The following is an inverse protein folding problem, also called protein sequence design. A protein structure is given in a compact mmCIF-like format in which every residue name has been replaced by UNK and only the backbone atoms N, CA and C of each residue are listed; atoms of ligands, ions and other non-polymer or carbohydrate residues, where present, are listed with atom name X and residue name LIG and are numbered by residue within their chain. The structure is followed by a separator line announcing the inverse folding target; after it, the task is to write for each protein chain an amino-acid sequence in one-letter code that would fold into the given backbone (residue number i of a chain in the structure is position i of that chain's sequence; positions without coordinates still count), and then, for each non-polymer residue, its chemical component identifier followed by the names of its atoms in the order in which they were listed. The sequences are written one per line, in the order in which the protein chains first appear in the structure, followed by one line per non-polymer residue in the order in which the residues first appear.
data_IF_642906983644
#
_entry.id   IF_642906983644
#
_cell.length_a   1.000
_cell.length_b   1.000
_cell.length_c   1.000
_cell.angle_alpha   90.00
_cell.angle_beta   90.00
_cell.angle_gamma   90.00
#
_symmetry.space_group_name_H-M   'P 1'
#
loop_
_entity.id
_entity.type
_entity.pdbx_description
1 polymer ?
#
# COMPACT_ATOMS: atom_id res chain seq x y z
N UNK A 1 11.16 4.02 -23.51
CA UNK A 1 10.02 5.34 -23.86
C UNK A 1 8.84 4.24 -23.34
N UNK A 2 8.21 4.67 -22.11
CA UNK A 2 6.89 3.88 -21.66
C UNK A 2 5.76 4.77 -21.94
N UNK A 3 4.65 4.14 -22.71
CA UNK A 3 3.59 4.51 -23.29
C UNK A 3 3.01 5.64 -22.15
N UNK A 4 2.89 7.03 -22.20
CA UNK A 4 0.83 7.45 -22.58
C UNK A 4 0.66 7.29 -20.54
N UNK A 5 1.00 6.71 -19.68
CA UNK A 5 0.22 6.55 -18.78
C UNK A 5 0.18 7.96 -17.44
N UNK A 6 -1.12 8.78 -17.27
CA UNK A 6 -0.97 9.59 -16.32
C UNK A 6 -0.90 8.59 -14.68
N UNK A 7 0.10 9.79 -14.21
CA UNK A 7 0.57 8.92 -12.79
C UNK A 7 0.20 10.31 -11.65
N UNK A 8 0.00 9.80 -10.45
CA UNK A 8 -0.98 10.39 -9.49
C UNK A 8 -0.14 9.88 -8.40
N UNK A 9 0.03 10.95 -7.30
CA UNK A 9 0.42 10.58 -5.87
C UNK A 9 -1.03 10.30 -4.75
N UNK A 10 -1.02 9.02 -4.69
CA UNK A 10 -2.20 8.63 -3.30
C UNK A 10 -1.63 9.03 -2.27
N UNK A 11 -2.33 9.75 -1.19
CA UNK A 11 -1.65 10.38 0.24
C UNK A 11 -2.46 9.60 1.16
N UNK A 12 -1.87 8.37 1.52
CA UNK A 12 -2.69 7.89 2.59
C UNK A 12 -2.18 8.59 4.49
N UNK A 13 -3.42 9.02 4.89
CA UNK A 13 -2.90 8.88 6.22
C UNK A 13 -3.01 7.80 7.07
N UNK A 14 -1.80 8.28 8.29
CA UNK A 14 -1.80 6.99 9.65
C UNK A 14 -2.94 7.71 10.69
N UNK A 15 -2.99 6.99 11.65
CA UNK A 15 -4.26 6.90 12.68
C UNK A 15 -4.30 8.36 13.49
N UNK A 16 -3.23 9.07 13.20
CA UNK A 16 -3.53 10.36 14.37
C UNK A 16 -3.36 11.62 12.78
N UNK A 17 -3.47 11.67 11.81
CA UNK A 17 -3.72 12.92 11.04
C UNK A 17 -2.15 13.67 10.76
N UNK A 18 -0.96 13.36 11.78
CA UNK A 18 0.01 13.70 11.60
C UNK A 18 1.24 13.42 11.28
N UNK A 19 1.39 11.88 10.35
CA UNK A 19 1.95 11.38 9.39
C UNK A 19 1.17 10.93 8.06
N UNK A 20 1.57 11.14 7.05
CA UNK A 20 1.24 11.03 5.98
C UNK A 20 2.38 10.13 5.15
N UNK A 21 1.48 9.06 4.03
CA UNK A 21 2.31 8.49 3.53
C UNK A 21 1.45 8.58 1.98
N UNK A 22 2.52 9.48 0.62
CA UNK A 22 2.12 9.79 -0.39
C UNK A 22 2.82 7.95 -1.11
N UNK A 23 1.65 7.58 -2.02
CA UNK A 23 2.09 6.58 -3.20
C UNK A 23 1.71 6.98 -3.76
N UNK A 24 2.84 6.45 -5.10
CA UNK A 24 2.40 6.81 -6.53
C UNK A 24 1.83 5.95 -6.80
N UNK A 25 0.45 6.32 -7.77
CA UNK A 25 -0.42 5.69 -8.47
C UNK A 25 0.00 5.50 -9.86
N UNK A 26 0.48 4.59 -10.54
CA UNK A 26 -0.10 4.52 -11.97
C UNK A 26 -1.61 4.34 -12.48
N UNK A 27 -2.13 5.28 -13.13
CA UNK A 27 -3.41 5.51 -13.60
C UNK A 27 -3.65 4.85 -15.27
N UNK A 28 -3.59 4.41 -15.29
CA UNK A 28 -4.02 3.61 -17.03
C UNK A 28 -5.16 4.92 -17.71
N UNK A 29 -4.23 5.47 -19.23
CA UNK A 29 -5.29 6.20 -19.72
C UNK A 29 -6.96 5.75 -19.77
N UNK A 30 -7.08 4.83 -19.56
CA UNK A 30 -8.51 4.12 -19.50
C UNK A 30 -9.62 4.50 -18.15
N UNK A 31 -9.24 5.86 -16.95
CA UNK A 31 -9.43 6.33 -16.18
C UNK A 31 -10.00 4.99 -14.99
N UNK A 32 -9.05 4.13 -15.15
CA UNK A 32 -9.22 3.73 -13.91
C UNK A 32 -7.24 2.86 -13.25
N UNK A 33 -7.02 2.41 -11.94
CA UNK A 33 -6.00 1.73 -11.21
C UNK A 33 -6.01 1.59 -10.03
N UNK A 34 -5.31 0.52 -9.82
CA UNK A 34 -5.30 -0.37 -8.78
C UNK A 34 -4.65 -0.43 -7.36
N UNK A 35 -4.93 -0.58 -6.56
CA UNK A 35 -3.99 -1.05 -5.35
C UNK A 35 -3.97 -2.14 -4.78
N UNK A 36 -3.11 -3.12 -4.08
CA UNK A 36 -2.88 -3.95 -3.41
C UNK A 36 -2.36 -4.12 -2.52
N UNK A 37 -2.87 -3.94 -0.95
CA UNK A 37 -2.15 -3.91 0.30
C UNK A 37 -1.55 -5.50 0.49
N UNK A 38 -0.72 -5.94 1.05
CA UNK A 38 0.28 -7.17 1.60
C UNK A 38 0.83 -6.47 2.90
N UNK A 39 1.09 -7.46 3.52
CA UNK A 39 1.48 -7.34 4.93
C UNK A 39 1.19 -8.32 5.83
N UNK A 40 1.67 -8.31 7.12
CA UNK A 40 1.30 -9.57 8.28
C UNK A 40 0.47 -9.15 8.79
N UNK A 41 -0.95 -9.55 9.37
CA UNK A 41 -1.91 -9.54 9.93
C UNK A 41 -1.46 -8.71 11.17
N UNK A 42 -2.31 -7.82 11.88
CA UNK A 42 -2.51 -6.37 11.97
C UNK A 42 -1.78 -5.66 12.28
N UNK A 43 -1.05 -5.88 11.30
CA UNK A 43 -0.04 -4.16 10.77
C UNK A 43 -0.79 -3.41 10.39
N UNK A 44 -2.25 -3.15 10.10
CA UNK A 44 -3.08 -2.13 9.88
C UNK A 44 -3.69 -2.12 8.27
N UNK A 45 -3.75 -2.52 7.28
CA UNK A 45 -3.80 -2.69 5.87
C UNK A 45 -5.09 -1.98 5.72
N UNK A 46 -6.07 -2.70 6.39
CA UNK A 46 -7.97 -2.52 6.70
C UNK A 46 -7.92 -1.45 7.23
N UNK A 47 -7.58 -0.86 8.21
CA UNK A 47 -7.26 0.36 8.90
C UNK A 47 -6.68 1.70 7.96
N UNK A 48 -5.27 1.46 7.14
CA UNK A 48 -5.46 2.10 5.85
C UNK A 48 -6.17 2.38 4.89
N UNK A 49 -6.83 1.64 4.72
CA UNK A 49 -7.96 1.75 3.76
C UNK A 49 -9.01 2.51 4.04
N UNK A 50 -9.42 1.81 5.35
CA UNK A 50 -11.26 2.17 5.81
C UNK A 50 -10.87 3.81 6.00
N UNK A 51 -9.68 4.59 6.89
CA UNK A 51 -9.07 5.89 6.76
C UNK A 51 -8.71 6.57 5.18
N UNK A 52 -8.14 5.59 4.22
CA UNK A 52 -8.15 6.47 3.07
C UNK A 52 -9.40 6.47 2.46
N UNK A 53 -10.68 5.80 2.59
CA UNK A 53 -11.62 5.85 1.56
C UNK A 53 -12.61 6.81 2.70
N UNK A 54 -13.04 6.48 3.68
CA UNK A 54 -13.85 7.13 4.43
C UNK A 54 -13.31 8.28 5.69
N UNK A 55 -12.33 8.90 5.37
CA UNK A 55 -11.68 9.40 6.96
C UNK A 55 -11.84 9.08 8.10
N UNK A 56 -12.15 8.20 8.06
CA UNK A 56 -12.85 7.32 9.20
C UNK A 56 -11.50 6.63 10.00
N UNK A 57 -11.82 6.16 11.72
CA UNK A 57 -11.01 5.28 12.13
C UNK A 57 -11.31 4.80 13.41
N UNK A 58 -11.48 3.57 12.95
CA UNK A 58 -12.27 2.62 13.97
C UNK A 58 -11.57 2.27 15.30
N UNK A 59 -11.84 3.23 16.23
CA UNK A 59 -10.80 2.27 17.40
C UNK A 59 -12.09 1.21 17.80
N UNK A 60 -11.64 0.19 18.66
CA UNK A 60 -11.83 -0.82 19.46
C UNK A 60 -12.51 -1.72 18.79
N UNK A 61 -12.73 -1.82 17.70
CA UNK A 61 -13.74 -3.26 16.93
C UNK A 61 -12.65 -3.49 15.28
N UNK A 62 -11.22 -4.73 16.06
CA UNK A 62 -10.62 -4.94 15.23
C UNK A 62 -11.17 -6.33 14.53
N UNK A 63 -12.39 -6.39 13.55
CA UNK A 63 -12.63 -7.97 12.71
C UNK A 63 -11.39 -8.05 12.00
N UNK A 64 -10.54 -9.52 11.87
CA UNK A 64 -9.77 -9.72 11.23
C UNK A 64 -10.41 -10.16 9.76
N UNK A 65 -9.86 -9.57 8.91
CA UNK A 65 -9.82 -9.58 7.70
C UNK A 65 -10.16 -11.11 6.65
N UNK A 66 -10.91 -11.36 6.61
CA UNK A 66 -11.20 -13.08 6.34
C UNK A 66 -10.98 -13.24 4.46
N UNK A 67 -10.07 -13.48 3.61
CA UNK A 67 -9.95 -13.70 2.39
C UNK A 67 -9.62 -12.35 2.21
N UNK A 68 -9.97 -11.62 0.86
CA UNK A 68 -9.54 -10.31 0.46
C UNK A 68 -10.89 -9.45 0.27
N UNK A 69 -11.09 -8.29 0.61
CA UNK A 69 -11.78 -7.29 0.42
C UNK A 69 -12.05 -6.05 -0.86
N UNK A 70 -12.61 -6.21 -1.51
CA UNK A 70 -12.34 -4.94 -2.72
C UNK A 70 -13.55 -3.79 -2.29
N UNK A 71 -12.44 -2.96 -2.39
CA UNK A 71 -13.08 -1.47 -2.34
C UNK A 71 -12.94 -0.40 -3.75
N UNK A 72 -13.81 0.76 -4.33
CA UNK A 72 -13.53 1.48 -4.94
C UNK A 72 -13.28 2.89 -4.62
N UNK A 73 -12.72 3.98 -4.77
CA UNK A 73 -12.91 4.78 -4.73
C UNK A 73 -12.45 6.34 -5.97
N UNK A 74 -13.00 6.87 -6.34
CA UNK A 74 -13.17 8.17 -7.66
C UNK A 74 -11.66 9.03 -6.90
N UNK A 75 -10.68 9.09 -7.76
CA UNK A 75 -9.57 9.75 -6.79
C UNK A 75 -9.46 11.22 -8.45
N UNK A 76 -9.10 12.04 -8.10
CA UNK A 76 -8.25 13.39 -9.15
C UNK A 76 -7.05 13.28 -9.34
N UNK A 77 -6.81 12.75 -10.48
CA UNK A 77 -5.05 12.45 -11.06
C UNK A 77 -4.97 13.96 -12.50
N UNK A 78 -4.34 15.11 -11.88
CA UNK A 78 -4.31 15.65 -12.66
C UNK A 78 -5.31 16.14 -13.49
N UNK A 79 -6.61 16.90 -12.25
CA UNK A 79 -7.69 17.03 -13.06
C UNK A 79 -8.35 16.07 -13.72
N UNK A 80 -8.91 14.47 -13.93
CA UNK A 80 -9.14 13.98 -14.18
C UNK A 80 -9.63 12.82 -12.90
N UNK A 81 -10.77 12.61 -13.32
CA UNK A 81 -11.30 11.95 -12.02
C UNK A 81 -10.89 10.21 -12.71
N UNK A 82 -10.27 9.34 -11.76
CA UNK A 82 -9.71 8.25 -11.57
C UNK A 82 -10.69 7.14 -10.87
N UNK A 83 -11.07 6.32 -11.02
CA UNK A 83 -11.92 5.11 -10.12
C UNK A 83 -10.69 4.12 -9.64
N UNK A 84 -9.96 4.40 -8.45
CA UNK A 84 -9.08 3.80 -7.97
C UNK A 84 -9.77 2.60 -7.14
N UNK A 85 -9.54 1.21 -7.84
CA UNK A 85 -9.60 -0.23 -7.15
C UNK A 85 -8.50 -0.34 -5.55
N UNK A 86 -9.21 -0.96 -4.70
CA UNK A 86 -8.50 -0.95 -3.30
C UNK A 86 -8.74 -2.41 -2.93
N UNK A 87 -7.62 -2.93 -3.00
CA UNK A 87 -7.72 -5.02 -2.68
C UNK A 87 -7.26 -5.03 -1.07
N UNK A 88 -7.59 -4.65 -0.40
CA UNK A 88 -7.07 -5.91 1.10
C UNK A 88 -7.32 -6.89 1.27
N UNK A 89 -5.98 -7.12 1.44
CA UNK A 89 -5.62 -8.68 2.06
C UNK A 89 -6.03 -9.18 3.43
N UNK A 90 -5.89 -10.44 3.55
CA UNK A 90 -6.37 -11.12 5.12
C UNK A 90 -4.45 -11.13 5.20
N UNK A 91 -3.72 -10.83 6.43
CA UNK A 91 -2.78 -10.71 6.68
C UNK A 91 -1.95 -12.07 7.10
N UNK A 92 -2.80 -13.46 7.17
CA UNK A 92 -2.15 -14.45 7.54
C UNK A 92 -2.10 -15.63 6.34
N UNK A 93 -0.81 -15.60 6.66
CA UNK A 93 -0.10 -16.72 5.59
C UNK A 93 -0.78 -17.67 4.95
N UNK A 94 -1.82 -18.64 5.45
CA UNK A 94 -3.01 -18.92 4.86
C UNK A 94 -3.32 -18.80 3.58
N UNK A 95 -3.30 -17.26 3.32
CA UNK A 95 -4.18 -16.60 2.46
C UNK A 95 -3.12 -16.14 0.87
N UNK A 96 -1.32 -16.36 1.29
CA UNK A 96 -0.78 -16.23 -0.01
C UNK A 96 -1.00 -16.48 -0.88
N UNK A 97 -1.24 -17.66 -0.99
CA UNK A 97 -1.79 -18.74 -2.37
C UNK A 97 -2.78 -18.07 -3.10
N UNK A 98 -3.76 -17.29 -2.72
CA UNK A 98 -4.96 -16.62 -2.76
C UNK A 98 -4.66 -15.15 -3.58
N UNK A 99 -3.68 -14.52 -3.21
CA UNK A 99 -2.89 -13.09 -3.54
C UNK A 99 -2.45 -13.50 -4.96
N UNK A 100 -1.82 -14.76 -5.42
CA UNK A 100 -1.39 -14.69 -6.56
C UNK A 100 -2.26 -14.51 -8.04
N UNK A 101 -4.00 -14.61 -7.82
CA UNK A 101 -4.54 -14.44 -8.88
C UNK A 101 -5.00 -13.16 -9.20
N UNK A 102 -4.33 -11.95 -7.84
CA UNK A 102 -4.93 -11.10 -7.64
C UNK A 102 -3.52 -10.02 -8.02
N UNK A 103 -2.61 -10.63 -8.74
CA UNK A 103 -1.48 -9.61 -9.21
C UNK A 103 -1.73 -9.19 -10.57
N UNK A 104 -2.88 -9.75 -11.41
CA UNK A 104 -3.49 -9.97 -12.80
C UNK A 104 -5.12 -9.74 -12.52
N UNK A 105 -5.40 -8.30 -12.68
CA UNK A 105 -6.98 -8.07 -12.75
C UNK A 105 -8.03 -9.62 -13.27
N UNK A 106 -8.74 -9.78 -13.32
CA UNK A 106 -9.90 -10.36 -14.17
C UNK A 106 -9.89 -10.12 -15.55
N UNK A 107 -9.61 -9.15 -16.01
CA UNK A 107 -9.25 -9.20 -17.51
C UNK A 107 -7.93 -8.89 -18.00
N UNK A 108 -6.83 -9.65 -17.48
CA UNK A 108 -5.11 -9.73 -17.85
C UNK A 108 -4.63 -8.12 -17.74
N UNK A 109 -4.75 -7.23 -17.10
CA UNK A 109 -4.53 -6.06 -17.13
C UNK A 109 -4.02 -5.30 -15.97
N UNK A 110 -2.56 -5.43 -15.64
CA UNK A 110 -1.85 -5.27 -14.73
C UNK A 110 -2.24 -4.83 -13.30
N UNK A 111 -2.45 -4.84 -11.83
CA UNK A 111 -2.84 -4.21 -10.91
C UNK A 111 -1.19 -3.56 -10.77
N UNK A 112 -1.45 -1.92 -10.85
CA UNK A 112 -0.42 -0.95 -10.96
C UNK A 112 0.43 -0.93 -9.79
N UNK A 113 -0.28 -1.17 -8.97
CA UNK A 113 0.95 -0.28 -7.44
C UNK A 113 0.74 -1.62 -6.87
N UNK A 114 1.66 -2.62 -5.43
CA UNK A 114 1.21 -3.06 -4.57
C UNK A 114 2.19 -2.04 -3.54
N UNK A 115 1.06 -2.63 -2.52
CA UNK A 115 1.96 -1.62 -1.29
C UNK A 115 2.30 -2.40 0.58
N UNK A 116 3.54 -2.79 0.07
CA UNK A 116 3.63 -3.41 1.44
C UNK A 116 4.05 -2.79 2.73
N UNK A 117 3.01 -3.03 3.64
CA UNK A 117 2.40 -2.53 4.88
C UNK A 117 3.57 -3.51 6.01
N UNK A 118 4.20 -2.52 6.95
CA UNK A 118 4.59 -3.11 8.01
C UNK A 118 4.30 -2.30 9.33
N UNK A 119 4.60 -2.75 10.46
CA UNK A 119 4.00 -2.29 11.73
C UNK A 119 5.13 -1.63 12.06
N UNK A 120 5.64 -0.54 12.46
CA UNK A 120 6.76 0.26 12.98
C UNK A 120 7.24 -0.37 14.51
N UNK A 121 6.37 -0.28 15.23
CA UNK A 121 6.26 -1.04 16.72
C UNK A 121 6.62 -2.94 16.76
N UNK A 122 6.52 -3.49 15.21
CA UNK A 122 6.87 -4.92 15.24
C UNK A 122 7.87 -5.02 14.34
N UNK A 123 9.21 -5.66 14.74
CA UNK A 123 10.17 -5.77 13.71
C UNK A 123 10.21 -6.96 13.12
N UNK A 124 9.53 -8.00 13.45
CA UNK A 124 9.10 -9.03 12.73
C UNK A 124 8.23 -8.88 11.38
N UNK A 125 7.86 -8.06 11.74
CA UNK A 125 6.37 -7.62 10.40
C UNK A 125 7.40 -7.23 9.57
N UNK A 126 8.45 -6.23 9.66
CA UNK A 126 9.99 -5.72 8.64
C UNK A 126 10.20 -6.64 7.63
N UNK A 127 10.79 -7.78 9.39
CA UNK A 127 11.60 -8.96 8.16
C UNK A 127 11.01 -9.74 7.34
N UNK A 128 9.22 -9.59 7.35
CA UNK A 128 8.76 -10.49 6.84
C UNK A 128 8.94 -9.66 5.41
N UNK A 129 8.55 -8.50 5.25
CA UNK A 129 8.58 -7.60 3.87
C UNK A 129 9.77 -8.73 2.78
N UNK A 130 10.94 -8.79 3.22
CA UNK A 130 11.80 -9.18 2.51
C UNK A 130 10.84 -10.81 1.77
N UNK A 131 10.09 -11.68 2.33
CA UNK A 131 9.56 -12.88 1.66
C UNK A 131 8.10 -12.29 1.05
N UNK A 132 8.02 -10.71 0.93
CA UNK A 132 6.72 -10.64 0.29
C UNK A 132 7.48 -9.97 -0.79
N UNK A 133 8.17 -9.24 -0.75
CA UNK A 133 9.24 -8.82 -1.92
C UNK A 133 9.23 -9.99 -2.81
N UNK A 134 10.09 -11.38 -2.52
CA UNK A 134 10.54 -12.33 -3.05
C UNK A 134 9.28 -12.91 -4.15
N UNK A 135 8.16 -13.20 -3.38
CA UNK A 135 6.90 -13.75 -3.63
C UNK A 135 6.16 -12.65 -4.86
N UNK A 136 6.46 -11.39 -4.61
CA UNK A 136 6.00 -10.22 -5.64
C UNK A 136 7.00 -10.36 -7.04
N UNK A 137 8.16 -10.77 -7.05
CA UNK A 137 9.83 -10.83 -7.88
C UNK A 137 9.19 -12.39 -8.75
N UNK A 138 8.62 -13.23 -7.90
CA UNK A 138 8.17 -14.04 -8.62
C UNK A 138 7.03 -14.44 -9.60
N UNK A 139 6.03 -13.48 -9.32
CA UNK A 139 4.23 -13.50 -9.64
C UNK A 139 3.96 -12.25 -10.32
N UNK A 140 4.57 -11.21 -10.01
CA UNK A 140 3.64 -10.03 -10.29
C UNK A 140 4.59 -9.37 -11.26
N UNK A 141 3.86 -8.60 -12.90
CA UNK A 141 4.21 -8.28 -13.83
C UNK A 141 5.85 -7.62 -13.32
N UNK A 142 6.79 -7.21 -14.51
CA UNK A 142 7.33 -6.56 -13.94
C UNK A 142 7.43 -4.62 -14.15
N UNK A 143 5.95 -4.62 -15.07
CA UNK A 143 5.57 -2.90 -14.03
C UNK A 143 5.18 -3.07 -13.11
N UNK A 144 4.75 -3.84 -12.31
CA UNK A 144 4.24 -3.73 -10.53
C UNK A 144 5.27 -2.53 -9.74
N UNK A 145 4.41 -1.50 -9.88
CA UNK A 145 4.90 -0.58 -8.57
C UNK A 145 4.86 -1.25 -7.23
N UNK A 146 6.08 -1.35 -6.67
CA UNK A 146 6.51 -1.15 -4.91
C UNK A 146 6.05 -0.41 -4.10
N UNK A 147 5.11 0.00 -3.26
CA UNK A 147 5.94 0.74 -2.23
C UNK A 147 5.80 -0.13 -0.79
N UNK A 148 6.70 0.24 -0.03
CA UNK A 148 7.22 0.16 1.15
C UNK A 148 6.53 0.87 2.38
N UNK A 149 5.30 0.91 3.13
CA UNK A 149 5.18 1.34 4.26
C UNK A 149 5.21 1.31 5.63
N UNK A 150 5.86 2.05 6.24
CA UNK A 150 5.89 1.98 8.22
C UNK A 150 4.77 2.58 8.67
N UNK A 151 3.61 1.56 8.85
CA UNK A 151 2.03 1.84 9.54
C UNK A 151 2.43 1.98 11.19
N UNK A 152 1.38 2.64 11.92
CA UNK A 152 1.75 3.27 13.39
C UNK A 152 2.87 4.02 13.67
N UNK A 153 3.01 5.21 12.56
CA UNK A 153 4.06 6.18 13.08
C UNK A 153 4.16 6.52 13.98
N UNK A 154 2.64 7.50 14.60
CA UNK A 154 1.93 8.04 15.65
C UNK A 154 2.27 7.28 16.98
N UNK A 155 2.87 6.34 17.27
CA UNK A 155 3.26 5.13 18.59
C UNK A 155 5.20 5.01 18.85
N UNK A 156 5.30 6.46 18.16
CA UNK A 156 6.76 6.71 17.98
C UNK A 156 7.74 6.52 19.41
N UNK A 157 7.16 6.14 20.30
CA UNK A 157 7.83 6.07 21.85
C UNK A 157 7.92 4.38 21.82
N UNK A 158 6.89 3.22 20.96
CA UNK A 158 7.08 2.06 20.82
C UNK A 158 7.84 1.09 19.81
N UNK A 159 8.57 2.63 18.90
CA UNK A 159 9.23 2.22 17.39
C UNK A 159 10.38 1.35 17.92
N UNK A 160 10.17 0.40 16.93
CA UNK A 160 11.39 -0.59 16.94
C UNK A 160 11.96 -0.54 15.68
N UNK A 161 11.59 -0.33 14.47
CA UNK A 161 12.10 0.07 13.33
C UNK A 161 12.45 1.53 12.80
N UNK A 162 13.37 2.06 12.68
CA UNK A 162 13.75 3.23 12.37
C UNK A 162 13.63 3.39 11.17
N UNK A 163 13.08 5.18 10.73
CA UNK A 163 13.15 5.29 9.20
C UNK A 163 13.89 4.88 8.00
N UNK A 164 15.36 5.28 9.00
CA UNK A 164 16.54 5.01 8.08
C UNK A 164 16.25 3.35 7.17
N UNK A 165 16.13 2.80 7.99
CA UNK A 165 15.64 1.04 7.85
C UNK A 165 14.84 0.86 6.38
N UNK A 166 13.74 1.41 7.20
CA UNK A 166 12.29 1.46 6.10
C UNK A 166 13.44 2.05 4.34
N UNK A 167 13.78 3.28 4.40
CA UNK A 167 14.35 3.72 3.44
C UNK A 167 14.87 3.62 3.09
N UNK A 168 16.12 2.30 3.30
CA UNK A 168 17.09 1.82 3.19
C UNK A 168 16.73 0.36 1.81
N UNK A 169 15.61 -0.03 2.79
CA UNK A 169 15.29 -1.43 2.42
C UNK A 169 14.47 -1.08 0.76
N UNK A 170 13.59 -0.16 0.76
CA UNK A 170 12.96 0.45 -0.21
C UNK A 170 13.94 0.82 -1.48
N UNK A 171 14.90 1.56 -0.76
CA UNK A 171 16.06 1.82 -2.37
C UNK A 171 17.01 1.08 -2.65
N UNK A 172 17.26 -0.40 -1.70
CA UNK A 172 17.83 -1.37 -2.45
C UNK A 172 16.46 -2.21 -3.47
N UNK A 173 15.59 -2.14 -2.73
CA UNK A 173 14.56 -2.92 -3.62
C UNK A 173 14.03 -2.16 -5.19
N UNK A 174 14.50 -0.86 -5.36
CA UNK A 174 13.94 0.14 -6.27
C UNK A 174 12.65 0.15 -5.95
N UNK A 175 11.74 0.11 -4.25
CA UNK A 175 10.49 0.09 -4.02
C UNK A 175 10.42 2.00 -3.87
N UNK A 176 9.54 2.28 -4.02
CA UNK A 176 8.79 3.56 -3.93
C UNK A 176 8.89 3.35 -2.31
N UNK A 177 9.40 5.19 -1.53
CA UNK A 177 9.12 5.27 -0.05
C UNK A 177 8.77 6.44 0.04
N UNK A 178 7.65 6.67 0.56
CA UNK A 178 7.06 8.26 0.87
C UNK A 178 8.04 9.15 1.05
N UNK A 179 8.12 10.71 0.61
CA UNK A 179 8.64 11.30 0.23
C UNK A 179 8.79 12.08 2.20
N UNK A 180 10.29 12.30 2.11
CA UNK A 180 10.64 12.55 3.72
C UNK A 180 10.28 14.26 4.18
N UNK A 181 9.74 15.00 3.12
CA UNK A 181 9.17 15.66 3.48
C UNK A 181 8.03 16.51 2.04
N UNK A 182 6.97 16.75 2.70
CA UNK A 182 5.92 17.13 1.84
C UNK A 182 5.60 18.58 2.02
N UNK A 183 5.20 19.40 1.21
CA UNK A 183 4.71 20.39 1.05
C UNK A 183 3.29 20.73 1.88
N UNK A 184 3.18 21.22 2.99
CA UNK A 184 1.72 21.35 3.69
C UNK A 184 0.12 21.50 2.38
N UNK A 185 -0.41 20.63 2.73
CA UNK A 185 -1.40 20.81 1.59
C UNK A 185 -2.10 22.03 1.68
N UNK A 186 -2.34 23.06 0.58
CA UNK A 186 -3.49 23.96 0.35
C UNK A 186 -4.72 23.16 0.93
#
# INVERSE_FOLDING_TARGET
MCAGGVSAFVVFYQQQFTCSTAVRVVCEERGWGGILLLGDAFVGKTSLLIRFKDKAFLKGSYISTVGIDYKTKLVNCDGKLVKLQLWDTAGQERFRSLTKSYYRDADGKSLATVMLVYDVTKLESFINIKSWLHDLATHAPSSTVVAIVGNKMDESAKRVVKCQTGAALAATTNALTPPAHMPPLM
#
